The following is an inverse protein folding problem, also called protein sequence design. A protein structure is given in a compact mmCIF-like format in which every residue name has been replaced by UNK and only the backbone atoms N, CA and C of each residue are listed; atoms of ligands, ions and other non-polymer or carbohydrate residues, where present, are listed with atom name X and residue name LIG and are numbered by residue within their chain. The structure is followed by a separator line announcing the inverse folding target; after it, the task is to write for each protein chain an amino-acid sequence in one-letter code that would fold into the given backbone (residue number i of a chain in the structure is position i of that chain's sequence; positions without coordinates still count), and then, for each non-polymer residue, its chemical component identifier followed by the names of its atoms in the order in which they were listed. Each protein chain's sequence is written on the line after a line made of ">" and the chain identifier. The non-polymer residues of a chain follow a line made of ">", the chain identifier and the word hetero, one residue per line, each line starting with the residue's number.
data_IF_823585437123
#
_entry.id   IF_823585437123
#
_cell.length_a   1.000
_cell.length_b   1.000
_cell.length_c   1.000
_cell.angle_alpha   90.00
_cell.angle_beta   90.00
_cell.angle_gamma   90.00
#
_symmetry.space_group_name_H-M   'P 1'
#
loop_
_entity.id
_entity.type
_entity.pdbx_description
1 polymer ?
#
# COMPACT_ATOMS: atom_id res chain seq x y z
N UNK A 1 13.38 6.39 18.38
CA UNK A 1 13.92 4.98 17.58
C UNK A 1 12.80 4.29 16.76
N UNK A 2 13.66 3.72 15.50
CA UNK A 2 12.02 3.20 14.45
C UNK A 2 12.37 1.96 15.01
N UNK A 3 10.49 1.99 15.46
CA UNK A 3 10.19 0.22 16.03
C UNK A 3 10.13 -0.29 14.22
N UNK A 4 11.31 -1.26 14.72
CA UNK A 4 11.44 -2.73 13.69
C UNK A 4 10.10 -3.68 13.73
N UNK A 5 9.52 -3.33 12.77
CA UNK A 5 8.62 -4.72 12.82
C UNK A 5 9.55 -5.62 12.44
N UNK A 6 9.50 -6.66 12.70
CA UNK A 6 9.74 -8.57 11.79
C UNK A 6 8.32 -9.06 10.96
N UNK A 7 7.97 -9.23 10.00
CA UNK A 7 7.75 -9.81 9.12
C UNK A 7 7.85 -10.97 9.07
N UNK A 8 6.99 -12.06 9.29
CA UNK A 8 7.53 -13.29 8.90
C UNK A 8 6.93 -13.59 7.10
N UNK A 9 7.71 -13.96 6.17
CA UNK A 9 7.40 -13.65 4.68
C UNK A 9 7.30 -14.89 4.15
N UNK A 10 7.48 -16.18 5.20
CA UNK A 10 7.08 -17.29 4.92
C UNK A 10 6.00 -17.19 4.46
N UNK A 11 5.22 -18.42 3.44
CA UNK A 11 4.20 -17.87 2.78
C UNK A 11 3.54 -17.48 1.89
N UNK A 12 4.19 -15.09 2.40
CA UNK A 12 3.45 -14.45 2.03
C UNK A 12 4.25 -13.99 0.66
N UNK A 13 5.69 -14.83 0.39
CA UNK A 13 6.02 -14.83 -1.06
C UNK A 13 5.99 -15.68 -1.82
N UNK A 14 4.86 -17.09 -1.90
CA UNK A 14 4.02 -17.79 -2.75
C UNK A 14 2.93 -16.82 -3.32
N UNK A 15 2.07 -16.31 -2.20
CA UNK A 15 1.00 -15.04 -2.42
C UNK A 15 1.24 -14.17 -3.08
N UNK A 16 2.49 -13.25 -3.01
CA UNK A 16 2.50 -12.30 -4.11
C UNK A 16 3.29 -12.68 -5.25
N UNK A 17 3.73 -14.05 -5.62
CA UNK A 17 3.88 -14.11 -6.82
C UNK A 17 2.37 -14.40 -7.80
N UNK A 18 1.85 -15.50 -6.65
CA UNK A 18 0.50 -16.12 -7.45
C UNK A 18 -0.22 -14.50 -7.98
N UNK A 19 -0.41 -14.04 -7.09
CA UNK A 19 -1.45 -12.74 -7.21
C UNK A 19 -0.87 -11.07 -8.54
N UNK A 20 0.14 -11.84 -8.94
CA UNK A 20 0.79 -11.18 -9.94
C UNK A 20 1.88 -11.84 -11.37
N UNK A 21 1.07 -13.18 -11.31
CA UNK A 21 1.51 -14.58 -12.19
C UNK A 21 0.95 -13.58 -13.52
N UNK A 22 -0.06 -13.28 -13.99
CA UNK A 22 -0.11 -12.80 -15.24
C UNK A 22 0.86 -11.40 -15.70
N UNK A 23 1.38 -10.75 -14.52
CA UNK A 23 2.32 -10.14 -15.24
C UNK A 23 3.87 -10.18 -15.50
N UNK A 24 4.29 -10.06 -16.78
CA UNK A 24 5.49 -10.94 -16.69
C UNK A 24 6.71 -9.92 -16.19
N UNK A 25 6.22 -8.75 -16.32
CA UNK A 25 7.37 -7.93 -15.67
C UNK A 25 7.29 -7.95 -13.84
N UNK A 26 6.88 -8.97 -13.38
CA UNK A 26 6.57 -9.38 -11.79
C UNK A 26 7.77 -9.93 -11.87
N UNK A 27 8.00 -11.41 -12.48
CA UNK A 27 8.78 -12.17 -12.71
C UNK A 27 10.15 -11.48 -12.13
N UNK A 28 10.39 -10.58 -13.56
CA UNK A 28 11.87 -9.74 -13.32
C UNK A 28 11.96 -8.97 -12.16
N UNK A 29 11.40 -8.98 -11.01
CA UNK A 29 11.05 -8.01 -9.95
C UNK A 29 12.41 -8.59 -9.09
N UNK A 30 13.15 -8.53 -7.97
CA UNK A 30 13.41 -8.72 -6.92
C UNK A 30 12.47 -8.71 -6.09
N UNK A 31 12.56 -9.96 -4.64
CA UNK A 31 11.88 -9.41 -3.72
C UNK A 31 11.75 -8.78 -3.79
N UNK A 32 12.58 -7.62 -2.71
CA UNK A 32 12.66 -6.46 -2.30
C UNK A 32 12.03 -5.12 -2.88
N UNK A 33 11.75 -5.51 -4.14
CA UNK A 33 11.44 -4.61 -4.89
C UNK A 33 9.85 -4.19 -4.99
N UNK A 34 9.25 -5.98 -5.22
CA UNK A 34 8.33 -6.34 -5.13
C UNK A 34 7.38 -5.87 -3.74
N UNK A 35 7.94 -5.96 -2.65
CA UNK A 35 7.71 -5.64 -1.38
C UNK A 35 7.50 -4.11 -1.50
N UNK A 36 8.34 -2.91 -2.13
CA UNK A 36 8.71 -2.06 -2.24
C UNK A 36 7.20 -1.21 -2.77
N UNK A 37 6.87 -1.91 -3.99
CA UNK A 37 6.08 -1.63 -4.70
C UNK A 37 4.54 -1.65 -4.42
N UNK A 38 4.42 -2.75 -3.29
CA UNK A 38 3.28 -2.95 -2.65
C UNK A 38 2.74 -2.18 -1.70
N UNK A 39 3.89 -1.70 -1.02
CA UNK A 39 3.42 -0.98 0.12
C UNK A 39 3.78 0.20 -0.15
N UNK A 40 3.92 0.62 -1.79
CA UNK A 40 3.91 2.19 -2.19
C UNK A 40 2.22 1.88 -2.64
N UNK A 41 1.92 1.04 -3.30
CA UNK A 41 0.33 1.03 -3.73
C UNK A 41 -0.30 1.53 -2.45
N UNK A 42 -0.41 0.52 -1.78
CA UNK A 42 -1.00 0.85 -0.02
C UNK A 42 -1.38 2.12 0.45
N UNK A 43 -0.01 1.97 0.76
CA UNK A 43 0.20 3.68 1.06
C UNK A 43 -0.20 4.86 -0.08
N UNK A 44 -0.42 4.64 -1.44
CA UNK A 44 -1.37 5.68 -2.09
C UNK A 44 -3.18 5.33 -1.82
N UNK A 45 -3.35 3.87 -1.86
CA UNK A 45 -4.68 3.97 -1.51
C UNK A 45 -5.32 4.36 -0.22
N UNK A 46 -4.52 4.08 0.99
CA UNK A 46 -4.48 4.93 2.31
C UNK A 46 -4.89 6.10 2.13
N UNK A 47 -3.55 7.04 1.75
CA UNK A 47 -3.99 8.35 1.36
C UNK A 47 -4.95 8.95 0.57
N UNK A 48 -5.37 8.00 -0.35
CA UNK A 48 -6.35 8.29 -1.77
C UNK A 48 -8.13 8.55 -0.58
N UNK A 49 -7.71 6.94 0.12
CA UNK A 49 -8.95 7.04 1.16
C UNK A 49 -9.08 7.87 2.10
N UNK A 50 -8.33 8.65 2.85
CA UNK A 50 -8.20 9.67 3.66
C UNK A 50 -8.90 11.01 2.92
N UNK A 51 -7.94 11.10 1.75
CA UNK A 51 -8.32 12.37 1.16
C UNK A 51 -9.73 12.05 0.94
N UNK A 52 -10.42 11.03 0.87
CA UNK A 52 -12.38 11.35 0.69
C UNK A 52 -13.04 11.63 2.01
N UNK A 53 -12.27 11.81 3.18
CA UNK A 53 -12.81 12.21 4.55
C UNK A 53 -12.17 13.92 4.58
N UNK A 54 -12.26 14.64 3.76
CA UNK A 54 -12.59 16.23 4.05
C UNK A 54 -14.33 16.33 4.27
N UNK A 55 -14.49 16.09 5.85
CA UNK A 55 -15.58 16.85 6.38
C UNK A 55 -15.32 18.68 6.06
N UNK A 56 -16.74 19.00 5.40
CA UNK A 56 -16.73 20.35 4.76
C UNK A 56 -16.55 20.70 6.03
N UNK A 57 -15.61 21.95 6.12
CA UNK A 57 -15.86 23.02 7.28
C UNK A 57 -16.93 23.45 7.31
N UNK A 58 -17.84 23.37 8.50
CA UNK A 58 -19.06 23.67 8.57
C UNK A 58 -19.33 25.16 8.60
N UNK A 59 -20.72 25.62 8.39
CA UNK A 59 -21.31 26.97 8.32
C UNK A 59 -20.34 28.22 9.06
N UNK A 60 -20.10 28.86 8.33
CA UNK A 60 -20.35 30.07 8.46
C UNK A 60 -21.50 31.16 7.74
N UNK A 61 -22.54 30.70 8.00
CA UNK A 61 -23.64 31.71 7.75
C UNK A 61 -23.98 32.16 9.00
N UNK A 62 -23.41 33.53 9.57
CA UNK A 62 -23.75 33.88 10.74
C UNK A 62 -23.75 35.83 10.17
N UNK A 63 -25.10 36.27 10.31
CA UNK A 63 -25.98 36.91 9.75
C UNK A 63 -25.11 38.16 9.46
#
# INVERSE_FOLDING_TARGET
>A
MADRVTVDIEGLREEIETAYSSNPLWAELSLSQKLRRLISEWLQEIKAGQQGSNPRQADDRTQ
#
